data_IF_688107408243
#
_entry.id   IF_688107408243
#
_cell.length_a   1.000
_cell.length_b   1.000
_cell.length_c   1.000
_cell.angle_alpha   90.00
_cell.angle_beta   90.00
_cell.angle_gamma   90.00
#
_symmetry.space_group_name_H-M   'P 1'
#
loop_
_entity.id
_entity.type
_entity.pdbx_description
1 polymer ?
#
# COMPACT_ATOMS: atom_id res chain seq x y z
N UNK A 1 -2.70 -26.67 -5.11
CA UNK A 1 -1.90 -27.07 -4.32
C UNK A 1 -2.16 -26.74 -2.86
N UNK A 2 -1.65 -27.16 -1.64
CA UNK A 2 -1.85 -26.81 -0.65
C UNK A 2 -1.26 -25.69 -0.08
N UNK A 3 -2.27 -24.50 0.03
CA UNK A 3 -0.91 -23.06 -0.34
C UNK A 3 -0.88 -22.62 1.63
N UNK A 4 0.09 -23.03 1.78
CA UNK A 4 0.78 -22.69 3.03
C UNK A 4 0.17 -20.86 3.19
N UNK A 5 0.14 -20.22 4.29
CA UNK A 5 -0.42 -19.40 4.67
C UNK A 5 0.82 -18.37 4.47
N UNK A 6 0.34 -16.84 3.80
CA UNK A 6 1.21 -16.50 3.41
C UNK A 6 1.78 -15.54 4.99
N UNK A 7 1.10 -15.17 5.85
CA UNK A 7 1.21 -14.23 7.01
C UNK A 7 2.09 -15.02 8.63
N UNK A 8 3.11 -14.10 9.25
CA UNK A 8 3.52 -14.18 9.99
C UNK A 8 2.80 -15.29 10.95
N UNK A 9 3.70 -16.69 11.47
CA UNK A 9 3.10 -17.89 12.63
C UNK A 9 2.00 -18.33 11.38
N UNK A 10 2.48 -18.79 10.31
CA UNK A 10 1.37 -19.46 9.56
C UNK A 10 -0.11 -19.00 9.52
N UNK A 11 -0.27 -17.55 9.43
CA UNK A 11 -1.74 -17.07 9.01
C UNK A 11 -1.89 -16.65 7.97
N UNK A 12 -3.14 -16.96 7.32
CA UNK A 12 -3.82 -16.27 6.29
C UNK A 12 -3.91 -14.15 6.25
N UNK A 13 -3.45 -13.86 5.90
CA UNK A 13 -3.40 -12.45 5.69
C UNK A 13 -5.08 -11.92 6.36
N UNK A 14 -5.92 -12.71 5.62
CA UNK A 14 -7.81 -12.59 6.44
C UNK A 14 -7.89 -12.63 8.44
N UNK A 15 -6.76 -13.39 8.57
CA UNK A 15 -6.75 -13.98 9.99
C UNK A 15 -5.60 -12.98 10.33
N UNK A 16 -5.09 -12.05 9.70
CA UNK A 16 -4.56 -11.24 10.10
C UNK A 16 -4.60 -9.80 10.48
N UNK A 17 -5.41 -9.67 9.62
CA UNK A 17 -6.50 -8.77 9.22
C UNK A 17 -7.67 -8.47 10.33
N UNK A 18 -8.29 -9.46 10.43
CA UNK A 18 -9.35 -9.66 11.56
C UNK A 18 -8.74 -9.90 13.30
N UNK A 19 -7.61 -10.14 13.11
CA UNK A 19 -7.09 -10.56 14.43
C UNK A 19 -6.33 -8.98 15.15
N UNK A 20 -6.01 -7.99 13.91
CA UNK A 20 -5.23 -6.56 14.38
C UNK A 20 -6.68 -5.98 14.89
N UNK A 21 -7.79 -5.52 13.82
CA UNK A 21 -9.12 -5.44 14.37
C UNK A 21 -9.84 -5.67 15.82
N UNK A 22 -9.60 -7.22 16.03
CA UNK A 22 -10.39 -7.30 17.27
C UNK A 22 -9.43 -6.72 18.67
N UNK A 23 -7.80 -6.83 18.30
CA UNK A 23 -7.01 -6.29 19.08
C UNK A 23 -7.24 -4.70 19.70
N UNK A 24 -7.80 -3.88 18.20
CA UNK A 24 -8.12 -2.46 17.95
C UNK A 24 -9.30 -2.40 19.44
N UNK A 25 -10.42 -3.52 19.08
CA UNK A 25 -11.48 -2.71 19.70
C UNK A 25 -11.24 -3.25 21.34
N UNK A 26 -10.27 -4.60 21.52
CA UNK A 26 -10.35 -4.91 22.88
C UNK A 26 -9.36 -3.54 23.74
N UNK A 27 -8.43 -3.11 23.22
CA UNK A 27 -7.35 -2.88 23.57
C UNK A 27 -7.21 -1.00 23.53
N UNK A 28 -8.38 -0.35 22.45
CA UNK A 28 -7.85 0.93 21.78
C UNK A 28 -6.66 1.31 21.13
N UNK A 29 -5.63 0.46 21.28
CA UNK A 29 -4.33 0.67 20.67
C UNK A 29 -4.43 -0.22 19.34
N UNK A 30 -3.36 0.06 18.40
CA UNK A 30 -3.02 -0.50 16.88
C UNK A 30 -2.42 -1.49 17.40
N UNK A 31 -2.72 -2.36 16.84
CA UNK A 31 -2.48 -4.52 17.09
C UNK A 31 -2.22 -4.11 18.61
N UNK A 32 -2.87 -3.85 19.79
CA UNK A 32 -2.90 -3.79 20.40
C UNK A 32 -1.38 -3.68 21.39
N UNK A 33 -0.65 -3.05 20.57
CA UNK A 33 0.63 -2.17 20.81
C UNK A 33 0.41 -1.04 22.12
N UNK A 34 0.66 -1.31 23.13
CA UNK A 34 0.47 -0.69 24.57
C UNK A 34 1.80 -0.05 24.69
N UNK A 35 3.33 -0.69 24.31
CA UNK A 35 4.36 -0.40 24.81
C UNK A 35 5.34 -0.23 23.25
N UNK A 36 5.56 0.81 22.72
CA UNK A 36 6.76 0.87 21.57
C UNK A 36 7.98 0.46 22.04
N UNK A 37 8.47 -1.34 22.11
CA UNK A 37 9.16 -2.23 22.40
C UNK A 37 10.46 -1.65 22.47
N UNK A 38 10.34 -2.01 20.83
CA UNK A 38 11.89 -1.61 19.81
C UNK A 38 12.28 -0.10 20.44
N UNK A 39 11.94 1.00 20.11
CA UNK A 39 11.28 2.52 20.37
C UNK A 39 12.13 2.34 22.12
N UNK A 40 11.73 1.65 22.75
CA UNK A 40 12.03 1.61 24.21
C UNK A 40 13.47 1.18 24.23
N UNK A 41 13.53 0.31 23.87
CA UNK A 41 14.96 -1.05 24.09
C UNK A 41 16.21 -0.39 23.53
N UNK A 42 15.66 0.08 22.28
CA UNK A 42 17.03 0.88 20.84
C UNK A 42 16.16 1.55 20.33
N UNK A 43 16.36 2.88 20.87
CA UNK A 43 15.72 3.87 20.07
C UNK A 43 16.84 3.96 18.93
N UNK A 44 18.01 4.06 19.05
CA UNK A 44 18.76 4.39 17.74
C UNK A 44 18.31 3.56 16.57
N UNK A 45 18.16 2.18 17.01
CA UNK A 45 17.74 1.26 15.94
C UNK A 45 16.01 1.82 15.26
N UNK A 46 15.15 1.80 15.99
CA UNK A 46 14.51 2.30 16.14
C UNK A 46 14.20 3.42 14.71
N UNK A 47 15.23 4.94 15.09
CA UNK A 47 15.35 6.12 14.49
C UNK A 47 15.76 5.60 13.12
N UNK A 48 16.99 4.95 13.03
CA UNK A 48 17.47 4.48 11.93
C UNK A 48 16.84 3.25 11.04
N UNK A 49 15.83 2.54 11.13
CA UNK A 49 15.32 1.98 10.42
C UNK A 49 13.74 2.90 10.00
N UNK A 50 13.09 3.80 10.58
CA UNK A 50 12.65 4.82 10.46
C UNK A 50 13.06 6.23 8.95
N UNK A 51 14.11 6.50 9.57
CA UNK A 51 15.01 7.39 8.37
C UNK A 51 15.41 6.17 7.16
N UNK A 52 16.20 5.24 7.21
CA UNK A 52 16.14 4.38 5.74
C UNK A 52 15.13 4.39 5.32
N UNK A 53 13.69 3.93 5.31
CA UNK A 53 12.92 3.83 4.83
C UNK A 53 12.28 4.84 4.17
N UNK A 54 11.87 5.94 4.95
CA UNK A 54 11.25 7.61 4.47
C UNK A 54 12.36 7.67 3.51
N UNK A 55 13.58 7.57 3.69
CA UNK A 55 14.88 8.53 2.54
C UNK A 55 14.77 7.41 1.42
N UNK A 56 14.65 6.44 1.75
CA UNK A 56 14.14 5.66 0.38
C UNK A 56 13.05 5.96 -0.05
N UNK A 57 11.97 5.79 0.42
CA UNK A 57 10.84 6.23 -0.80
C UNK A 57 10.12 7.59 -0.83
N UNK A 58 11.39 8.32 -0.26
CA UNK A 58 11.41 10.44 -1.05
C UNK A 58 12.33 10.26 -2.35
N UNK A 59 13.48 9.01 -2.11
CA UNK A 59 14.40 9.18 -3.11
C UNK A 59 13.63 8.78 -4.35
N UNK A 60 12.60 7.24 -3.64
CA UNK A 60 12.14 6.77 -5.38
C UNK A 60 11.28 7.26 -5.51
N UNK A 61 10.56 8.56 -5.00
CA UNK A 61 9.72 9.36 -5.64
C UNK A 61 10.16 10.12 -6.76
N UNK A 62 11.14 10.72 -5.96
CA UNK A 62 11.73 11.94 -6.46
C UNK A 62 12.69 11.42 -8.00
N UNK A 63 12.88 10.35 -8.09
CA UNK A 63 13.72 9.15 -9.31
C UNK A 63 12.50 9.09 -10.32
N UNK A 64 11.16 8.53 -9.67
CA UNK A 64 10.61 8.27 -10.71
C UNK A 64 9.62 9.21 -11.36
N UNK A 65 9.57 10.56 -11.00
CA UNK A 65 8.97 12.04 -11.68
C UNK A 65 9.67 11.98 -13.12
N UNK A 66 11.18 11.62 -13.01
CA UNK A 66 11.82 11.50 -14.46
C UNK A 66 11.80 10.66 -15.37
N UNK A 67 10.92 9.50 -14.93
CA UNK A 67 10.72 8.33 -16.12
C UNK A 67 9.41 8.82 -16.81
N UNK A 68 8.42 9.57 -16.19
CA UNK A 68 7.53 10.26 -16.69
C UNK A 68 7.46 11.55 -18.06
N UNK A 69 6.57 11.15 -19.13
CA UNK A 69 6.55 11.89 -20.24
C UNK A 69 5.56 13.01 -20.31
N UNK A 70 4.50 12.71 -19.05
CA UNK A 70 3.54 13.63 -18.69
C UNK A 70 3.76 14.54 -17.56
N UNK A 71 3.57 16.29 -17.82
CA UNK A 71 4.21 16.60 -17.41
C UNK A 71 3.10 16.90 -15.75
N UNK A 72 1.85 16.17 -15.24
CA UNK A 72 1.37 16.01 -14.12
C UNK A 72 1.89 15.35 -13.25
N UNK A 73 2.84 14.36 -13.77
CA UNK A 73 3.86 14.05 -13.31
C UNK A 73 4.81 14.21 -12.94
N UNK A 74 5.35 14.49 -14.14
CA UNK A 74 7.23 14.92 -14.05
C UNK A 74 7.17 15.90 -13.24
N UNK A 75 6.30 17.18 -13.64
CA UNK A 75 6.43 18.62 -13.30
C UNK A 75 5.69 19.03 -12.16
N UNK A 76 4.16 18.39 -12.34
CA UNK A 76 3.45 18.85 -10.71
C UNK A 76 3.71 17.75 -9.47
N UNK A 77 4.09 16.68 -9.92
CA UNK A 77 4.62 16.19 -8.79
C UNK A 77 3.21 14.73 -8.29
N UNK A 78 2.31 14.86 -9.52
CA UNK A 78 1.03 14.12 -9.12
C UNK A 78 1.45 12.18 -8.73
N UNK A 79 1.93 12.25 -7.66
CA UNK A 79 2.23 10.77 -7.78
C UNK A 79 2.80 10.15 -6.43
N UNK A 80 2.43 9.16 -5.76
CA UNK A 80 2.57 8.97 -4.07
C UNK A 80 3.07 7.63 -4.34
N UNK A 81 4.26 7.20 -3.31
CA UNK A 81 4.73 6.10 -3.24
C UNK A 81 4.39 5.72 -1.46
N UNK A 82 3.67 4.42 -1.29
CA UNK A 82 3.67 4.22 0.03
C UNK A 82 4.11 2.48 0.55
N UNK A 83 4.88 2.29 2.15
CA UNK A 83 5.13 0.78 2.00
C UNK A 83 4.13 0.65 3.44
N UNK A 84 3.48 -0.79 3.47
CA UNK A 84 2.08 -1.58 4.13
C UNK A 84 3.11 -2.49 5.04
N UNK A 85 2.04 -2.69 5.78
CA UNK A 85 2.19 -3.79 6.10
C UNK A 85 1.46 -4.84 5.71
N UNK A 86 1.32 -6.26 6.11
CA UNK A 86 1.19 -7.18 5.57
C UNK A 86 -0.72 -6.92 5.55
N UNK A 87 -0.77 -6.68 6.65
CA UNK A 87 -2.83 -6.41 6.48
C UNK A 87 -3.14 -5.20 6.06
N UNK A 88 -2.02 -4.52 5.39
CA UNK A 88 -2.48 -2.66 4.43
C UNK A 88 -2.58 -2.14 5.56
N UNK A 89 -2.03 -2.06 6.13
CA UNK A 89 -1.63 -0.31 7.00
C UNK A 89 -0.68 0.57 6.47
N UNK A 90 -0.51 1.93 6.44
CA UNK A 90 1.06 2.34 6.12
C UNK A 90 2.08 2.58 7.43
N UNK A 91 3.25 2.47 6.83
CA UNK A 91 4.31 2.30 7.65
C UNK A 91 5.30 4.11 7.71
N UNK A 92 4.86 4.26 6.15
CA UNK A 92 5.95 5.25 5.46
C UNK A 92 5.61 5.28 4.45
N UNK A 93 5.32 7.01 4.01
CA UNK A 93 4.78 7.27 3.02
C UNK A 93 6.09 8.32 2.38
N UNK A 94 6.19 8.90 0.91
CA UNK A 94 6.96 10.09 0.12
C UNK A 94 5.70 11.06 0.61
N UNK A 95 6.27 12.02 -0.26
CA UNK A 95 5.06 13.07 -0.59
C UNK A 95 4.02 13.16 -1.70
N UNK A 96 3.49 14.05 -1.87
CA UNK A 96 2.69 14.08 -2.93
C UNK A 96 1.34 14.10 -2.89
N UNK A 97 0.77 13.12 -3.71
CA UNK A 97 -0.96 12.98 -3.36
C UNK A 97 -1.11 11.81 -2.61
N UNK A 98 -1.38 12.95 -1.10
CA UNK A 98 -0.95 11.53 0.48
C UNK A 98 -2.55 11.04 0.38
N UNK A 99 -3.58 11.01 -0.20
CA UNK A 99 -5.23 11.16 -0.27
C UNK A 99 -4.75 9.17 -0.33
N UNK A 100 -4.40 8.63 -1.28
CA UNK A 100 -3.84 7.51 -2.01
C UNK A 100 -3.19 6.65 -1.01
N UNK A 101 -2.45 7.42 -0.18
CA UNK A 101 -2.33 6.71 1.33
C UNK A 101 -3.11 5.53 2.14
N UNK A 102 -4.79 6.31 2.14
CA UNK A 102 -5.87 4.93 2.21
C UNK A 102 -6.09 4.64 1.28
N UNK A 103 -6.21 5.29 -0.06
CA UNK A 103 -6.80 4.42 -1.26
C UNK A 103 -6.37 3.11 -1.48
N UNK A 104 -4.80 3.16 -1.17
CA UNK A 104 -4.04 1.86 -1.05
C UNK A 104 -3.71 1.08 -0.20
N UNK A 105 -4.12 1.47 0.62
CA UNK A 105 -4.61 0.58 1.95
C UNK A 105 -6.19 0.49 1.56
N UNK A 106 -7.06 0.63 1.46
CA UNK A 106 -8.59 0.08 1.20
C UNK A 106 -8.40 -1.25 -0.02
N UNK A 107 -7.71 -0.47 -1.50
CA UNK A 107 -7.45 -1.78 -1.72
C UNK A 107 -6.92 -2.95 -1.79
N UNK A 108 -5.76 -3.02 -0.72
CA UNK A 108 -5.10 -4.28 -0.30
C UNK A 108 -6.04 -4.78 0.66
N UNK A 109 -6.55 -4.27 1.44
CA UNK A 109 -7.68 -4.90 2.56
C UNK A 109 -8.91 -5.30 1.70
N UNK A 110 -9.09 -5.03 0.32
CA UNK A 110 -10.48 -5.38 -0.70
C UNK A 110 -8.90 -6.95 -0.95
N UNK A 111 -8.64 -6.67 -1.14
CA UNK A 111 -7.76 -8.04 -1.95
C UNK A 111 -8.11 -8.98 -0.85
N UNK A 112 -7.63 -8.64 0.46
CA UNK A 112 -7.57 -9.81 1.30
C UNK A 112 -8.68 -10.08 1.94
N UNK A 113 -10.17 -9.61 1.58
CA UNK A 113 -11.57 -9.42 2.21
C UNK A 113 -12.15 -10.43 1.10
N UNK A 114 -12.13 -10.16 -0.14
CA UNK A 114 -12.00 -11.07 -1.58
C UNK A 114 -11.37 -12.49 -1.43
N UNK A 115 -10.33 -12.80 -0.54
CA UNK A 115 -9.57 -14.34 -0.77
C UNK A 115 -8.87 -14.25 -1.54
N UNK A 116 -7.79 -13.10 -1.86
CA UNK A 116 -7.16 -13.29 -2.96
C UNK A 116 -6.04 -14.11 -3.08
N UNK A 117 -5.58 -14.36 -1.25
CA UNK A 117 -4.53 -15.27 -1.10
C UNK A 117 -4.72 -16.65 -1.52
N UNK A 118 -6.27 -17.09 -1.68
CA UNK A 118 -6.75 -18.90 -1.34
C UNK A 118 -7.13 -18.72 -3.45
N UNK A 119 -7.85 -17.83 -3.49
CA UNK A 119 -8.55 -17.83 -4.99
C UNK A 119 -7.86 -17.77 -5.79
N UNK A 120 -6.59 -16.13 -5.96
CA UNK A 120 -6.29 -15.53 -7.27
C UNK A 120 -4.82 -16.27 -6.89
N UNK A 121 -4.11 -16.22 -5.84
CA UNK A 121 -2.44 -16.24 -5.52
C UNK A 121 -2.20 -14.93 -5.63
N UNK A 122 -0.95 -14.71 -3.77
CA UNK A 122 -0.06 -14.08 -4.16
C UNK A 122 1.23 -14.29 -3.67
N UNK A 123 2.12 -14.06 -4.95
CA UNK A 123 3.33 -14.72 -4.98
C UNK A 123 4.63 -13.40 -5.17
N UNK A 124 5.83 -13.95 -4.90
CA UNK A 124 6.90 -13.12 -5.53
C UNK A 124 6.93 -12.61 -6.42
N UNK A 125 7.49 -11.12 -6.81
CA UNK A 125 7.38 -11.36 -8.16
C UNK A 125 5.58 -10.55 -8.50
N UNK A 126 4.70 -10.82 -8.28
CA UNK A 126 3.20 -10.73 -8.63
C UNK A 126 3.47 -8.54 -8.80
N UNK A 127 2.54 -8.71 -9.68
CA UNK A 127 2.15 -6.75 -9.85
C UNK A 127 0.93 -6.54 -9.35
N UNK A 128 0.12 -6.13 -8.94
CA UNK A 128 -1.44 -5.89 -8.69
C UNK A 128 -1.63 -4.14 -9.19
N UNK A 129 -2.95 -4.24 -10.12
CA UNK A 129 -2.91 -2.54 -10.57
C UNK A 129 -4.40 -2.66 -9.78
N UNK A 130 -4.82 -1.39 -10.07
CA UNK A 130 -5.54 -0.74 -9.24
C UNK A 130 -6.35 0.49 -9.41
N UNK A 131 -7.60 0.94 -10.18
CA UNK A 131 -8.01 2.17 -10.10
C UNK A 131 -9.21 2.28 -10.00
N UNK A 132 -10.07 1.10 -9.51
CA UNK A 132 -11.26 0.98 -9.31
C UNK A 132 -12.02 1.84 -7.65
N UNK A 133 -12.27 2.92 -8.43
CA UNK A 133 -13.32 3.48 -6.89
C UNK A 133 -14.43 3.06 -5.92
N UNK A 134 -14.77 1.34 -6.50
CA UNK A 134 -15.59 0.71 -5.64
C UNK A 134 -14.85 -0.33 -4.59
N UNK A 135 -13.06 -0.10 -4.88
CA UNK A 135 -12.39 -1.06 -3.87
C UNK A 135 -11.52 0.42 -3.36
N UNK A 136 -12.39 1.69 -2.88
CA UNK A 136 -11.74 2.73 -1.93
C UNK A 136 -10.92 4.30 -2.71
N UNK A 137 -10.97 3.73 -4.74
CA UNK A 137 -10.20 4.55 -5.14
C UNK A 137 -10.81 6.49 -5.25
N UNK A 138 -10.01 7.21 -5.64
CA UNK A 138 -10.55 9.12 -5.45
C UNK A 138 -11.31 8.79 -6.94
N UNK A 139 -10.54 8.11 -7.90
CA UNK A 139 -11.83 8.16 -9.41
C UNK A 139 -10.78 7.17 -10.44
N UNK A 140 -10.84 7.13 -11.51
CA UNK A 140 -10.15 6.42 -12.26
C UNK A 140 -8.93 6.65 -12.78
N UNK A 141 -8.66 7.69 -13.12
CA UNK A 141 -7.15 8.11 -13.49
C UNK A 141 -6.04 8.22 -12.62
N UNK A 142 -6.29 8.03 -11.27
CA UNK A 142 -5.71 7.37 -10.14
C UNK A 142 -5.45 6.34 -10.04
N UNK A 143 -4.51 5.63 -10.76
CA UNK A 143 -3.59 4.40 -11.25
C UNK A 143 -2.71 3.77 -9.97
N UNK A 144 -3.24 3.11 -9.49
CA UNK A 144 -2.45 2.14 -8.50
C UNK A 144 -1.60 1.02 -9.00
N UNK A 145 -0.56 1.05 -8.51
CA UNK A 145 0.64 -0.27 -8.67
C UNK A 145 0.72 -0.75 -7.03
N UNK A 146 0.88 -2.52 -6.93
CA UNK A 146 0.77 -2.14 -5.93
C UNK A 146 1.43 -4.01 -6.08
N UNK A 147 2.87 -3.95 -5.23
CA UNK A 147 4.17 -5.38 -5.34
C UNK A 147 4.23 -5.71 -3.55
N UNK A 148 3.65 -7.04 -3.43
CA UNK A 148 3.69 -7.43 -2.34
C UNK A 148 5.92 -8.18 -2.16
N UNK A 149 5.94 -7.59 -0.92
CA UNK A 149 7.41 -7.78 -0.42
C UNK A 149 7.28 -9.15 0.70
N UNK A 150 7.91 -10.27 0.17
CA UNK A 150 8.39 -11.42 0.56
C UNK A 150 9.39 -11.35 1.67
N UNK A 151 9.93 -12.46 2.59
CA UNK A 151 10.82 -12.48 3.08
C UNK A 151 10.86 -14.11 3.50
N UNK A 152 11.72 -14.81 3.78
CA UNK A 152 11.37 -16.33 3.85
C UNK A 152 9.97 -17.35 3.73
N UNK A 153 9.86 -16.87 2.38
CA UNK A 153 8.70 -17.78 1.81
C UNK A 153 7.12 -16.46 2.77
N UNK A 154 7.65 -15.64 3.69
CA UNK A 154 6.47 -15.06 4.07
C UNK A 154 6.07 -13.74 3.46
N UNK A 155 5.32 -13.29 3.91
CA UNK A 155 4.50 -11.51 3.36
C UNK A 155 4.60 -11.08 4.55
N UNK A 156 5.87 -9.90 4.11
CA UNK A 156 5.87 -8.89 5.10
C UNK A 156 5.94 -7.55 4.88
N UNK A 157 4.71 -6.93 4.01
CA UNK A 157 4.50 -5.96 3.21
C UNK A 157 4.34 -5.98 1.87
N UNK A 158 3.49 -4.36 1.75
CA UNK A 158 3.19 -4.06 0.27
C UNK A 158 4.04 -2.60 0.07
N UNK A 159 4.83 -2.65 -1.04
CA UNK A 159 4.97 -1.32 -2.13
C UNK A 159 3.78 -0.82 -2.48
N UNK A 160 3.20 0.31 -2.51
CA UNK A 160 1.90 0.94 -2.93
C UNK A 160 2.53 2.39 -4.07
N UNK A 161 2.46 2.38 -4.96
CA UNK A 161 2.49 3.24 -5.81
C UNK A 161 0.99 3.97 -6.99
N UNK A 162 0.95 5.37 -6.76
CA UNK A 162 0.07 5.90 -8.04
C UNK A 162 0.67 6.99 -8.27
N UNK A 163 -0.34 7.02 -9.56
CA UNK A 163 0.07 8.27 -11.00
C UNK A 163 -1.05 8.79 -11.27
N UNK A 164 -1.07 9.71 -11.85
CA UNK A 164 -2.30 10.37 -11.88
C UNK A 164 -2.59 10.33 -13.59
N UNK A 165 -2.93 10.05 -14.12
CA UNK A 165 -3.26 9.51 -15.92
C UNK A 165 -3.75 10.61 -16.11
N UNK A 166 -3.58 11.20 -17.18
CA UNK A 166 -3.95 12.18 -18.37
C UNK A 166 -5.64 11.74 -18.71
N UNK A 167 -6.03 10.55 -18.89
CA UNK A 167 -7.13 10.61 -19.10
C UNK A 167 -7.39 8.50 -18.96
N UNK A 168 -8.25 7.83 -18.86
CA UNK A 168 -7.97 6.40 -18.78
C UNK A 168 -9.64 6.22 -20.00
N UNK A 169 -10.04 6.73 -20.96
CA UNK A 169 -11.11 6.62 -21.60
C UNK A 169 -12.43 6.81 -21.55
N UNK A 170 -12.40 8.01 -20.45
CA UNK A 170 -13.88 8.66 -20.26
C UNK A 170 -14.75 8.63 -21.19
N UNK A 171 -16.23 9.19 -21.26
CA UNK A 171 -16.85 9.80 -22.68
C UNK A 171 -16.53 10.84 -22.72
N UNK A 172 -15.75 12.09 -22.04
CA UNK A 172 -15.57 13.24 -22.54
C UNK A 172 -13.82 12.98 -22.42
N UNK A 173 -13.08 13.89 -23.37
CA UNK A 173 -11.43 13.92 -22.95
C UNK A 173 -11.26 14.29 -21.61
N UNK A 174 -10.41 13.93 -21.22
CA UNK A 174 -9.21 14.05 -20.07
C UNK A 174 -9.65 13.56 -18.79
N UNK A 175 -9.41 13.94 -17.22
CA UNK A 175 -9.11 13.66 -16.63
C UNK A 175 -10.54 13.17 -15.76
N UNK A 176 -11.15 15.16 -15.90
CA UNK A 176 -12.42 15.33 -14.71
C UNK A 176 -13.47 14.43 -16.06
N UNK A 177 -13.96 13.69 -15.66
CA UNK A 177 -15.47 13.43 -16.38
C UNK A 177 -16.42 14.66 -15.46
N UNK A 178 -17.23 14.97 -16.25
CA UNK A 178 -18.34 16.25 -16.41
C UNK A 178 -19.61 15.91 -16.82
N UNK A 179 -19.30 14.24 -17.48
CA UNK A 179 -20.88 13.40 -17.78
C UNK A 179 -20.06 12.35 -18.01
N UNK A 180 -21.30 11.08 -16.96
CA UNK A 180 -21.07 9.66 -17.20
C UNK A 180 -21.94 8.87 -17.99
#
# INVERSE_FOLDING_TARGET
MSNKPLGWKGKTLKQMLKESEQLFEKTKTYHGIERLSLKEKDPFKFEKCYAILRGALVSARETALHVAASPIVKEIGELCFALYTPEGDSIVVSTGILVHVHTMSEAVKFMINENYEEEVGIHPGDIFLNNDPDCGNVHTTDVQTIIPIFWEDELIGWAGGVTHQIDTGGITPGHDLTSA
#
